data_IF_732793435963
#
_entry.id   IF_732793435963
#
_cell.length_a   1.000
_cell.length_b   1.000
_cell.length_c   1.000
_cell.angle_alpha   90.00
_cell.angle_beta   90.00
_cell.angle_gamma   90.00
#
_symmetry.space_group_name_H-M   'P 1'
#
loop_
_entity.id
_entity.type
_entity.pdbx_description
1 polymer ?
#
# COMPACT_ATOMS: atom_id res chain seq x y z
N UNK A 1 7.72 -84.87 -2.02
CA UNK A 1 7.61 -83.94 -0.99
C UNK A 1 8.38 -82.60 -2.28
N UNK A 2 7.29 -82.11 -2.41
CA UNK A 2 7.70 -81.37 -4.14
C UNK A 2 6.42 -79.63 -4.01
N UNK A 3 5.25 -80.05 -2.86
CA UNK A 3 4.60 -79.00 -2.60
C UNK A 3 4.68 -77.90 -2.00
N UNK A 4 5.54 -77.48 -1.12
CA UNK A 4 5.73 -76.97 0.21
C UNK A 4 6.64 -75.64 -0.28
N UNK A 5 7.48 -75.89 -1.28
CA UNK A 5 8.51 -74.53 -1.87
C UNK A 5 7.68 -73.50 -2.14
N UNK A 6 6.46 -73.50 -2.96
CA UNK A 6 6.17 -72.45 -3.25
C UNK A 6 5.30 -71.28 -2.56
N UNK A 7 5.11 -72.24 -1.12
CA UNK A 7 4.14 -71.52 -0.24
C UNK A 7 4.70 -70.47 0.50
N UNK A 8 6.31 -71.07 0.65
CA UNK A 8 7.12 -70.02 1.85
C UNK A 8 7.22 -68.38 0.86
N UNK A 9 7.64 -68.21 -0.65
CA UNK A 9 7.64 -67.15 -0.76
C UNK A 9 6.98 -66.67 -1.00
N UNK A 10 5.60 -66.74 -1.58
CA UNK A 10 4.19 -66.20 -1.21
C UNK A 10 3.64 -65.97 0.03
N UNK A 11 4.27 -66.36 1.03
CA UNK A 11 3.49 -66.01 2.64
C UNK A 11 5.02 -65.00 2.80
N UNK A 12 6.16 -64.88 2.37
CA UNK A 12 7.22 -63.89 2.36
C UNK A 12 6.45 -62.37 1.83
N UNK A 13 6.36 -62.70 0.90
CA UNK A 13 5.52 -61.35 0.05
C UNK A 13 4.21 -60.66 0.60
N UNK A 14 3.56 -61.34 1.42
CA UNK A 14 2.02 -61.07 1.61
C UNK A 14 2.53 -60.46 3.28
N UNK A 15 3.56 -60.79 3.99
CA UNK A 15 3.98 -59.91 5.38
C UNK A 15 4.88 -58.51 5.14
N UNK A 16 5.21 -58.65 3.64
CA UNK A 16 5.72 -57.11 3.25
C UNK A 16 5.15 -56.26 2.66
N UNK A 17 3.61 -56.36 2.81
CA UNK A 17 2.47 -55.76 2.31
C UNK A 17 2.13 -55.06 3.58
N UNK A 18 2.55 -55.89 4.80
CA UNK A 18 1.77 -54.87 6.01
C UNK A 18 2.68 -53.97 6.90
N UNK A 19 3.49 -53.10 5.90
CA UNK A 19 4.50 -52.35 6.29
C UNK A 19 3.44 -51.61 5.20
N UNK A 20 3.06 -51.27 5.94
CA UNK A 20 2.25 -49.80 6.06
C UNK A 20 2.11 -49.38 7.40
N UNK A 21 3.24 -48.37 7.31
CA UNK A 21 3.84 -47.89 8.29
C UNK A 21 2.70 -46.45 8.27
N UNK A 22 2.12 -46.63 9.87
CA UNK A 22 1.20 -45.41 10.33
C UNK A 22 2.69 -44.48 10.61
N UNK A 23 2.52 -43.82 9.60
CA UNK A 23 2.91 -42.71 9.52
C UNK A 23 2.37 -41.63 10.35
N UNK A 24 2.41 -41.90 11.66
CA UNK A 24 1.98 -41.03 13.25
C UNK A 24 3.27 -39.76 13.26
N UNK A 25 3.66 -39.43 12.65
CA UNK A 25 4.35 -38.08 11.70
C UNK A 25 3.37 -37.14 12.51
N UNK A 26 3.11 -37.39 13.49
CA UNK A 26 2.79 -35.63 14.39
C UNK A 26 3.75 -34.71 13.70
N UNK A 27 4.05 -34.61 12.18
CA UNK A 27 4.19 -33.39 11.97
C UNK A 27 2.84 -32.58 12.83
N UNK A 28 3.75 -31.98 14.07
CA UNK A 28 3.25 -30.94 14.44
C UNK A 28 3.21 -29.65 13.67
N UNK A 29 1.99 -29.11 12.98
CA UNK A 29 2.39 -27.89 11.52
C UNK A 29 2.20 -27.06 13.25
N UNK A 30 3.50 -26.53 13.09
CA UNK A 30 3.92 -25.27 13.81
C UNK A 30 2.72 -24.50 13.19
N UNK A 31 1.76 -23.82 13.39
CA UNK A 31 0.54 -22.83 12.73
C UNK A 31 1.87 -21.59 12.42
N UNK A 32 2.15 -21.56 11.43
CA UNK A 32 2.55 -20.87 10.43
C UNK A 32 1.62 -19.41 10.86
N UNK A 33 2.59 -18.44 11.52
CA UNK A 33 1.26 -17.40 11.65
C UNK A 33 1.07 -16.83 10.54
N UNK A 34 -0.61 -17.36 9.81
CA UNK A 34 -1.27 -16.48 8.35
C UNK A 34 -1.57 -15.54 9.10
N UNK A 35 -0.90 -14.12 8.49
CA UNK A 35 -1.32 -13.08 7.74
C UNK A 35 -2.05 -13.05 7.00
N UNK A 36 -3.64 -12.34 7.03
CA UNK A 36 -4.20 -12.30 5.41
C UNK A 36 -5.03 -10.43 5.99
N UNK A 37 -4.72 -10.40 4.78
CA UNK A 37 -5.10 -9.02 4.35
C UNK A 37 -6.70 -9.21 3.89
N UNK A 38 -7.86 -8.25 4.66
CA UNK A 38 -9.02 -8.20 4.69
C UNK A 38 -9.29 -7.10 3.78
N UNK A 39 -8.66 -6.30 3.66
CA UNK A 39 -8.66 -5.05 2.60
C UNK A 39 -9.57 -5.20 1.42
N UNK A 40 -10.46 -4.92 1.01
CA UNK A 40 -10.98 -5.04 -0.84
C UNK A 40 -10.29 -4.13 -1.11
N UNK A 41 -10.06 -2.60 -0.69
CA UNK A 41 -9.78 -0.94 -1.64
C UNK A 41 -8.49 -1.11 -1.73
N UNK A 42 -7.77 -1.45 -3.09
CA UNK A 42 -6.87 -1.29 -3.54
C UNK A 42 -6.12 -0.11 -4.34
N UNK A 43 -7.38 1.00 -4.29
CA UNK A 43 -7.03 2.06 -5.16
C UNK A 43 -6.99 2.82 -4.11
N UNK A 44 -6.37 4.45 -3.74
CA UNK A 44 -6.20 5.61 -3.05
C UNK A 44 -6.20 6.81 -3.76
N UNK A 45 -7.16 8.23 -3.25
CA UNK A 45 -6.79 9.11 -3.77
C UNK A 45 -6.13 10.15 -2.76
N UNK A 46 -5.32 10.76 -3.00
CA UNK A 46 -4.89 11.54 -2.71
C UNK A 46 -4.38 13.19 -3.14
N UNK A 47 -4.33 14.16 -2.45
CA UNK A 47 -3.45 15.33 -2.50
C UNK A 47 -2.62 15.61 -2.66
N UNK A 48 -1.10 15.88 -3.70
CA UNK A 48 -0.18 16.42 -3.72
C UNK A 48 0.17 17.39 -2.36
N UNK A 49 1.29 16.73 -1.64
CA UNK A 49 1.33 17.50 -0.39
C UNK A 49 0.29 17.45 0.88
N UNK A 50 -0.50 16.78 0.99
CA UNK A 50 -1.64 15.74 1.42
C UNK A 50 -1.15 14.78 2.32
N UNK A 51 -1.16 14.58 3.83
CA UNK A 51 -1.27 13.60 5.03
C UNK A 51 -2.25 12.10 3.95
N UNK A 52 -1.54 10.97 3.86
CA UNK A 52 -2.61 9.95 3.64
C UNK A 52 -1.71 9.21 4.62
N UNK A 53 -2.96 8.99 5.75
CA UNK A 53 -2.66 7.87 6.82
C UNK A 53 -3.88 6.50 6.44
N UNK A 54 -2.95 5.56 5.99
CA UNK A 54 -2.72 3.78 5.81
C UNK A 54 -3.22 3.08 7.23
N UNK A 55 -4.23 2.47 7.76
CA UNK A 55 -4.05 1.38 8.63
C UNK A 55 -4.53 -0.04 7.88
N UNK A 56 -3.51 -0.86 7.79
CA UNK A 56 -3.55 -1.60 7.07
C UNK A 56 -4.80 -3.16 7.79
N UNK A 57 -6.09 -3.22 7.42
CA UNK A 57 -6.49 -4.31 7.47
C UNK A 57 -6.26 -5.70 7.72
N UNK A 58 -5.26 -6.11 8.46
CA UNK A 58 -5.12 -7.18 8.75
C UNK A 58 -5.73 -8.43 9.75
N UNK A 59 -5.58 -9.68 9.12
CA UNK A 59 -6.15 -10.32 10.25
C UNK A 59 -4.74 -11.44 10.56
N UNK A 60 -4.78 -11.46 11.97
CA UNK A 60 -3.64 -12.30 12.09
C UNK A 60 -4.14 -13.45 13.07
N UNK A 61 -3.61 -14.66 12.50
CA UNK A 61 -4.13 -16.23 13.16
C UNK A 61 -3.44 -16.16 14.51
N UNK A 62 -4.32 -17.22 15.14
CA UNK A 62 -4.24 -17.20 16.55
C UNK A 62 -2.42 -18.23 17.38
N UNK A 63 -2.11 -17.26 17.97
CA UNK A 63 -1.33 -17.95 18.71
C UNK A 63 0.17 -17.61 17.74
N UNK A 64 -0.35 -16.10 17.04
CA UNK A 64 1.47 -15.74 16.05
C UNK A 64 1.80 -14.30 17.51
N UNK A 65 2.79 -13.95 17.42
CA UNK A 65 4.16 -13.48 18.30
C UNK A 65 3.76 -12.28 17.33
N UNK A 66 2.81 -11.10 17.99
CA UNK A 66 2.84 -10.13 17.00
C UNK A 66 4.39 -9.00 17.40
N UNK A 67 4.84 -9.05 18.27
CA UNK A 67 5.77 -8.42 18.69
C UNK A 67 7.41 -8.53 17.77
N UNK A 68 7.11 -9.68 16.84
CA UNK A 68 8.26 -10.41 15.88
C UNK A 68 7.68 -9.78 14.44
N UNK A 69 6.71 -9.15 14.55
CA UNK A 69 6.40 -8.77 13.20
C UNK A 69 7.12 -7.58 12.64
N UNK A 70 7.93 -7.43 11.54
CA UNK A 70 8.18 -5.55 11.18
C UNK A 70 7.25 -5.25 10.03
N UNK A 71 7.18 -4.10 9.64
CA UNK A 71 6.58 -3.34 8.62
C UNK A 71 7.69 -2.90 7.80
N UNK A 72 7.52 -2.61 6.60
CA UNK A 72 8.27 -1.69 5.65
C UNK A 72 6.93 -1.11 4.26
N UNK A 73 6.86 0.10 4.26
CA UNK A 73 5.97 0.86 3.89
C UNK A 73 7.22 1.29 2.77
N UNK A 74 7.00 0.80 1.21
CA UNK A 74 7.69 1.28 0.26
C UNK A 74 6.74 2.14 -1.20
N UNK A 75 7.36 3.23 -1.56
CA UNK A 75 6.14 3.83 -2.48
C UNK A 75 7.29 3.53 -3.81
N UNK A 76 6.52 3.18 -5.17
CA UNK A 76 7.28 3.58 -6.44
C UNK A 76 6.48 3.69 -7.25
N UNK A 77 7.36 4.14 -8.34
CA UNK A 77 6.80 4.95 -9.82
C UNK A 77 6.09 3.30 -10.52
N UNK A 78 7.16 3.02 -10.88
CA UNK A 78 6.62 1.57 -11.60
C UNK A 78 5.10 0.85 -11.00
N UNK A 79 4.33 0.51 -12.22
CA UNK A 79 3.03 -0.03 -12.02
C UNK A 79 3.25 -1.52 -11.63
N UNK A 80 3.20 -1.98 -10.06
CA UNK A 80 3.75 -3.61 -10.12
C UNK A 80 2.12 -4.36 -10.60
N UNK A 81 3.02 -5.23 -11.44
CA UNK A 81 1.19 -6.36 -12.32
C UNK A 81 1.87 -7.48 -11.64
N UNK A 82 1.25 -8.45 -11.62
CA UNK A 82 0.53 -9.72 -11.43
C UNK A 82 1.77 -10.82 -11.97
N UNK A 83 2.37 -10.12 -13.11
CA UNK A 83 4.27 -10.90 -13.79
C UNK A 83 5.41 -10.05 -13.71
N UNK A 84 5.33 -8.69 -12.98
CA UNK A 84 6.56 -8.18 -12.78
C UNK A 84 7.57 -8.96 -12.03
N UNK A 85 8.48 -9.24 -12.68
CA UNK A 85 9.53 -9.84 -11.77
C UNK A 85 9.89 -8.76 -10.54
N UNK A 86 10.25 -9.14 -9.72
CA UNK A 86 10.55 -7.99 -8.38
C UNK A 86 11.93 -6.72 -8.55
N UNK A 87 12.42 -6.54 -9.21
CA UNK A 87 13.19 -5.78 -9.69
C UNK A 87 13.11 -4.51 -10.04
N UNK A 88 12.13 -3.76 -9.27
CA UNK A 88 11.62 -2.14 -9.42
C UNK A 88 12.49 -1.20 -8.36
N UNK A 89 13.17 -0.23 -8.68
CA UNK A 89 13.57 0.83 -7.53
C UNK A 89 12.04 1.11 -6.99
N UNK A 90 11.95 1.15 -5.67
CA UNK A 90 11.24 1.42 -4.78
C UNK A 90 11.98 2.47 -3.69
N UNK A 91 11.35 3.63 -2.94
CA UNK A 91 11.77 4.04 -1.79
C UNK A 91 10.99 3.45 -0.30
N UNK A 92 11.76 3.18 0.48
CA UNK A 92 11.39 3.08 1.97
C UNK A 92 10.72 4.36 2.59
N UNK A 93 9.25 4.91 2.55
CA UNK A 93 9.15 5.73 3.14
C UNK A 93 8.37 5.49 5.01
N UNK A 94 8.21 4.81 5.18
CA UNK A 94 7.98 4.22 6.90
C UNK A 94 8.03 2.46 7.17
N UNK A 95 8.63 2.40 8.51
CA UNK A 95 8.50 0.89 9.01
C UNK A 95 7.60 0.76 10.04
N UNK A 96 6.44 2.04 10.58
CA UNK A 96 5.57 1.96 11.31
C UNK A 96 4.41 0.73 11.06
N UNK A 97 3.62 0.08 12.08
CA UNK A 97 2.68 -0.58 11.55
C UNK A 97 1.35 0.16 11.03
N UNK A 98 1.01 1.28 11.15
CA UNK A 98 0.23 2.34 10.63
C UNK A 98 1.18 3.95 10.12
N UNK A 99 0.63 3.79 8.65
CA UNK A 99 1.46 4.41 7.79
C UNK A 99 0.95 6.10 7.89
N UNK A 100 2.14 7.06 8.47
CA UNK A 100 1.31 8.11 8.08
C UNK A 100 2.43 8.85 7.11
N UNK A 101 1.89 9.53 6.40
CA UNK A 101 3.15 9.65 5.11
C UNK A 101 2.54 11.23 4.35
N UNK A 102 3.56 11.81 4.23
CA UNK A 102 3.03 13.61 2.99
C UNK A 102 3.42 13.41 2.14
N UNK A 103 2.44 13.41 0.99
CA UNK A 103 2.73 12.71 -0.38
C UNK A 103 3.55 13.90 -0.86
N UNK A 104 5.12 14.28 -0.93
CA UNK A 104 5.81 14.58 -1.68
C UNK A 104 6.10 14.62 -3.26
N UNK A 105 4.74 13.97 -3.81
CA UNK A 105 4.37 13.65 -5.13
C UNK A 105 3.87 14.37 -6.06
N UNK A 106 4.50 14.74 -7.24
CA UNK A 106 3.92 15.21 -8.15
C UNK A 106 2.68 14.32 -8.56
N UNK A 107 1.81 15.40 -9.12
CA UNK A 107 0.48 14.96 -9.91
C UNK A 107 1.00 13.99 -11.19
N UNK A 108 0.33 13.02 -11.11
CA UNK A 108 0.49 12.11 -12.31
C UNK A 108 -1.12 11.36 -12.86
N UNK A 109 -1.31 11.02 -14.05
CA UNK A 109 -1.92 10.61 -14.55
C UNK A 109 -1.97 9.03 -14.24
N UNK A 110 -0.44 8.41 -14.00
CA UNK A 110 -0.45 6.90 -13.72
C UNK A 110 -0.44 7.19 -12.06
N UNK A 111 -0.88 5.98 -11.78
CA UNK A 111 -0.85 5.66 -9.70
C UNK A 111 0.57 5.17 -9.63
N UNK A 112 1.40 5.91 -8.58
CA UNK A 112 1.89 5.33 -7.73
C UNK A 112 1.44 3.70 -6.83
N UNK A 113 2.46 2.62 -7.03
CA UNK A 113 2.56 2.09 -6.49
C UNK A 113 2.57 1.48 -5.15
N UNK A 114 2.06 1.62 -3.94
CA UNK A 114 2.23 1.57 -2.70
C UNK A 114 2.15 0.19 -2.21
N UNK A 115 3.48 -0.26 -1.49
CA UNK A 115 3.51 -1.49 -1.23
C UNK A 115 3.90 -1.78 0.64
N UNK A 116 3.12 -2.38 0.61
CA UNK A 116 3.27 -2.99 2.69
C UNK A 116 4.18 -4.22 2.02
N UNK A 117 4.93 -4.41 3.16
CA UNK A 117 5.79 -6.01 3.49
C UNK A 117 5.63 -6.39 4.74
N UNK A 118 4.79 -7.39 5.30
CA UNK A 118 5.05 -7.54 6.64
C UNK A 118 5.95 -8.68 7.12
N UNK A 119 6.91 -8.85 7.95
CA UNK A 119 7.77 -9.69 7.65
C UNK A 119 8.02 -10.49 9.19
N UNK A 120 7.47 -11.73 9.23
CA UNK A 120 7.62 -12.65 10.39
C UNK A 120 9.23 -13.28 10.61
N UNK A 121 9.56 -12.53 11.86
CA UNK A 121 10.94 -12.75 12.06
C UNK A 121 11.11 -14.36 12.97
N UNK A 122 9.97 -14.79 13.34
CA UNK A 122 10.46 -15.79 13.96
C UNK A 122 10.25 -17.44 12.85
N UNK A 123 8.98 -16.81 11.96
CA UNK A 123 9.42 -17.85 10.96
C UNK A 123 9.70 -17.87 9.70
N UNK A 124 11.10 -18.04 9.57
CA UNK A 124 11.93 -17.83 8.90
C UNK A 124 11.95 -16.78 7.72
N UNK A 125 11.34 -15.89 8.30
CA UNK A 125 11.19 -14.21 7.50
C UNK A 125 10.66 -14.86 6.60
N UNK A 126 9.16 -15.61 7.09
CA UNK A 126 7.93 -15.10 5.83
C UNK A 126 7.41 -13.80 5.74
N UNK A 127 7.51 -13.49 4.30
CA UNK A 127 6.83 -12.24 4.06
C UNK A 127 5.42 -11.69 3.44
N UNK A 128 4.40 -10.96 3.72
CA UNK A 128 3.20 -10.91 3.77
C UNK A 128 3.23 -9.47 3.03
N UNK A 129 2.68 -9.47 1.76
CA UNK A 129 2.86 -8.50 1.26
C UNK A 129 1.50 -8.20 -0.24
N UNK A 130 1.04 -6.77 0.45
CA UNK A 130 -0.33 -5.87 0.12
C UNK A 130 0.20 -4.53 -0.93
N UNK A 131 -0.52 -4.22 -1.65
CA UNK A 131 -0.56 -3.29 -3.17
C UNK A 131 -1.33 -2.20 -2.81
N UNK A 132 -0.77 -1.29 -2.99
CA UNK A 132 -2.37 -0.09 -3.63
C UNK A 132 -1.70 0.95 -4.56
N UNK A 133 -3.11 0.37 -5.11
CA UNK A 133 -2.55 2.17 -6.42
C UNK A 133 -2.54 3.61 -5.60
N UNK A 134 -1.90 4.31 -5.73
CA UNK A 134 -2.26 5.80 -5.06
C UNK A 134 -2.34 7.03 -6.52
N UNK A 135 -3.17 7.47 -6.58
CA UNK A 135 -3.81 8.45 -7.79
C UNK A 135 -2.95 10.13 -6.38
N UNK A 136 -2.14 10.36 -6.99
CA UNK A 136 -1.66 12.12 -6.41
C UNK A 136 -2.45 12.46 -7.57
N UNK A 137 -3.33 13.56 -6.72
CA UNK A 137 -4.43 14.40 -7.49
C UNK A 137 -3.69 16.28 -6.89
N UNK A 138 -4.20 16.93 -7.99
CA UNK A 138 -3.84 18.35 -7.45
C UNK A 138 -4.83 18.45 -6.24
N UNK A 139 -4.39 19.51 -5.45
CA UNK A 139 -5.00 20.18 -4.35
C UNK A 139 -5.89 21.74 -4.96
N UNK A 140 -5.49 21.75 -6.02
CA UNK A 140 -5.88 23.00 -6.51
C UNK A 140 -6.70 22.82 -8.07
N UNK A 141 -7.39 21.31 -7.98
CA UNK A 141 -7.88 20.88 -9.39
C UNK A 141 -9.67 21.91 -8.94
N UNK A 142 -10.29 21.81 -7.47
CA UNK A 142 -11.53 22.13 -7.70
C UNK A 142 -11.58 23.56 -6.72
N UNK A 143 -12.64 24.47 -6.86
CA UNK A 143 -12.55 25.68 -6.08
C UNK A 143 -12.77 26.62 -6.23
N UNK A 144 -12.96 27.53 -5.52
CA UNK A 144 -13.08 28.94 -6.07
C UNK A 144 -11.82 29.85 -6.24
N UNK A 145 -11.34 30.13 -7.12
CA UNK A 145 -10.07 31.03 -7.35
C UNK A 145 -9.94 32.21 -7.54
N UNK A 146 -9.21 33.41 -6.44
CA UNK A 146 -9.52 34.58 -6.76
C UNK A 146 -7.85 35.18 -6.76
N UNK A 147 -7.88 35.75 -7.65
CA UNK A 147 -6.91 37.12 -7.72
C UNK A 147 -6.93 38.20 -6.59
N UNK A 148 -6.24 38.22 -6.14
CA UNK A 148 -5.61 39.34 -4.60
C UNK A 148 -4.43 40.03 -5.49
N UNK A 149 -4.30 41.31 -4.77
CA UNK A 149 -3.10 42.33 -4.76
C UNK A 149 -3.51 42.85 -3.35
N UNK A 150 -2.12 43.32 -3.10
CA UNK A 150 -1.51 43.64 -1.44
C UNK A 150 -0.88 44.66 -1.88
N UNK A 151 -0.79 45.14 -2.56
CA UNK A 151 0.22 46.48 -3.00
C UNK A 151 -0.22 47.20 -4.15
N UNK A 152 -1.43 46.78 -5.01
CA UNK A 152 -1.79 47.46 -6.21
C UNK A 152 -1.15 47.27 -7.26
N UNK A 153 -0.04 46.45 -7.44
CA UNK A 153 1.09 46.23 -8.85
C UNK A 153 1.51 44.83 -9.01
N UNK A 154 1.36 44.30 -8.17
CA UNK A 154 1.47 42.53 -8.14
C UNK A 154 0.20 41.91 -7.66
N UNK A 155 -0.21 41.15 -8.66
CA UNK A 155 -0.97 39.96 -8.03
C UNK A 155 -0.78 38.85 -7.42
N UNK A 156 -1.72 38.24 -6.75
CA UNK A 156 -1.11 36.43 -6.55
C UNK A 156 -2.75 35.78 -7.13
N UNK A 157 -2.58 34.46 -6.28
CA UNK A 157 -4.13 33.78 -6.36
C UNK A 157 -4.20 33.17 -5.11
N UNK A 158 -5.45 33.22 -4.97
CA UNK A 158 -6.20 32.31 -3.74
C UNK A 158 -7.06 31.66 -4.14
N UNK A 159 -7.01 30.35 -3.95
CA UNK A 159 -8.37 28.67 -3.78
C UNK A 159 -8.47 28.99 -2.70
N UNK A 160 -10.28 28.74 -2.61
CA UNK A 160 -10.89 28.58 -1.70
C UNK A 160 -11.36 27.07 -1.63
N UNK A 161 -11.47 25.82 -1.16
CA UNK A 161 -12.28 25.09 -1.87
C UNK A 161 -13.05 24.77 0.21
N UNK A 162 -14.21 24.88 -0.38
CA UNK A 162 -15.34 24.52 0.33
C UNK A 162 -16.72 23.86 -0.39
N UNK A 163 -17.81 22.84 0.60
CA UNK A 163 -18.91 23.06 -0.08
C UNK A 163 -19.50 23.41 -0.92
N UNK A 164 -19.89 24.99 -1.03
CA UNK A 164 -20.44 25.76 -1.98
C UNK A 164 -19.60 25.93 -2.92
N UNK A 165 -18.27 25.61 -3.23
CA UNK A 165 -17.41 25.95 -4.32
C UNK A 165 -16.51 24.42 -4.69
N UNK A 166 -16.65 23.57 -4.24
CA UNK A 166 -15.91 22.38 -4.54
C UNK A 166 -16.73 21.52 -4.59
N UNK A 167 -17.35 20.51 -5.51
CA UNK A 167 -17.81 19.42 -5.71
C UNK A 167 -17.44 17.95 -5.07
N UNK A 168 -17.95 17.51 -4.11
CA UNK A 168 -18.10 16.49 -3.44
C UNK A 168 -16.96 16.43 -1.84
N UNK A 169 -17.09 17.85 -2.43
CA UNK A 169 -15.88 18.00 -0.68
C UNK A 169 -16.86 18.18 0.59
N UNK A 170 -16.20 16.99 1.45
CA UNK A 170 -16.59 16.74 2.56
C UNK A 170 -15.67 16.92 3.93
N UNK A 171 -14.98 17.84 3.55
CA UNK A 171 -13.69 18.29 4.41
C UNK A 171 -14.01 19.60 4.95
N UNK A 172 -13.46 20.22 6.04
CA UNK A 172 -13.17 21.79 6.27
C UNK A 172 -12.82 22.62 5.36
N UNK A 173 -13.23 23.98 5.48
CA UNK A 173 -12.53 24.76 4.59
C UNK A 173 -10.97 25.30 4.15
N UNK A 174 -10.55 24.98 3.42
CA UNK A 174 -8.98 25.34 3.56
C UNK A 174 -9.02 26.47 2.58
N UNK A 175 -8.05 27.28 2.65
CA UNK A 175 -7.57 28.36 1.83
C UNK A 175 -6.16 28.33 1.54
N UNK A 176 -6.29 28.06 0.37
CA UNK A 176 -4.79 28.44 0.02
C UNK A 176 -4.41 29.85 -0.41
N UNK A 177 -3.30 30.60 0.45
CA UNK A 177 -3.11 32.01 -0.30
C UNK A 177 -1.58 31.82 -0.45
N UNK A 178 -1.32 32.68 -1.84
CA UNK A 178 -0.22 33.48 -2.13
C UNK A 178 0.53 32.15 -3.25
N UNK A 179 -0.35 31.24 -3.69
CA UNK A 179 0.17 30.35 -4.79
C UNK A 179 0.71 30.32 -5.44
N UNK A 180 0.78 31.84 -6.27
CA UNK A 180 2.15 32.09 -6.98
C UNK A 180 3.51 32.34 -6.36
N UNK A 181 3.07 33.11 -5.27
CA UNK A 181 4.70 32.86 -4.96
C UNK A 181 5.32 31.75 -4.45
N UNK A 182 4.00 31.22 -3.66
CA UNK A 182 4.62 29.68 -2.79
C UNK A 182 5.32 28.54 -4.05
N UNK A 183 4.60 28.51 -5.29
CA UNK A 183 5.05 27.88 -6.83
C UNK A 183 6.14 28.31 -7.07
N UNK A 184 6.47 29.92 -7.37
CA UNK A 184 7.12 30.33 -8.33
C UNK A 184 8.29 31.44 -7.79
N UNK A 185 8.31 31.42 -6.17
CA UNK A 185 9.04 32.23 -5.16
C UNK A 185 8.53 33.67 -5.75
N UNK A 186 7.87 33.72 -6.55
CA UNK A 186 7.49 35.10 -6.79
C UNK A 186 5.42 35.46 -7.13
N UNK A 187 5.08 36.94 -6.84
CA UNK A 187 3.79 37.25 -7.28
C UNK A 187 3.73 37.29 -8.65
N UNK A 188 3.12 37.47 -9.51
CA UNK A 188 2.66 37.73 -11.02
C UNK A 188 2.89 39.45 -10.90
N UNK A 189 3.48 39.74 -11.86
CA UNK A 189 4.08 41.18 -11.63
C UNK A 189 3.24 42.03 -12.69
N UNK A 190 2.43 42.57 -12.13
CA UNK A 190 1.01 43.02 -12.92
C UNK A 190 -0.09 43.03 -12.49
N UNK A 191 -1.56 43.38 -12.70
CA UNK A 191 -2.76 42.98 -12.00
C UNK A 191 -3.63 42.26 -13.00
N UNK A 192 -3.95 41.17 -12.26
CA UNK A 192 -4.80 40.21 -12.91
C UNK A 192 -5.94 40.51 -13.30
N UNK A 193 -7.08 40.63 -14.06
CA UNK A 193 -8.15 41.66 -14.63
C UNK A 193 -8.97 40.03 -14.82
N UNK A 194 -8.63 38.57 -15.41
CA UNK A 194 -9.37 38.10 -15.91
C UNK A 194 -8.75 36.38 -15.34
N UNK A 195 -9.45 35.73 -15.00
CA UNK A 195 -8.61 34.38 -14.59
C UNK A 195 -9.78 33.77 -15.76
N UNK A 196 -9.05 32.82 -16.56
CA UNK A 196 -9.49 32.02 -17.51
C UNK A 196 -9.49 30.57 -17.13
N UNK A 197 -9.88 29.83 -16.35
CA UNK A 197 -9.71 28.04 -15.69
C UNK A 197 -10.14 27.29 -16.88
#
# INVERSE_FOLDING_TARGET
MKKYIFISPLLLCLLSLYSCYDDSSTLATNNIGNITFTEKQSELYVGSMEELTLIPDIQIAEGTNTDALTYEWALTETPVTSSSSYNFEYEIISTDPQLNYIVERPVSTSPYTLLLTITDTVHDNLQYTKYWKIYVQSTFLDGLLISDTQNGTTSDLTLINNQAFTVNYNKDEQIFRKILTSLNGQPFNGLMQTLVY
#
